data_IF_520265612944
#
_entry.id   IF_520265612944
#
_cell.length_a   1.000
_cell.length_b   1.000
_cell.length_c   1.000
_cell.angle_alpha   90.00
_cell.angle_beta   90.00
_cell.angle_gamma   90.00
#
_symmetry.space_group_name_H-M   'P 1'
#
loop_
_entity.id
_entity.type
_entity.pdbx_description
1 polymer ?
#
# COMPACT_ATOMS: atom_id res chain seq x y z
N UNK A 1 -17.08 -4.47 1.32
CA UNK A 1 -15.55 -4.68 2.32
C UNK A 1 -14.14 -5.19 1.80
N UNK A 2 -12.89 -5.00 2.31
CA UNK A 2 -11.78 -4.95 1.97
C UNK A 2 -10.88 -5.86 2.95
N UNK A 3 -10.14 -6.44 2.84
CA UNK A 3 -9.78 -7.53 3.56
C UNK A 3 -8.12 -7.41 3.18
N UNK A 4 -6.69 -6.71 3.86
CA UNK A 4 -5.68 -6.43 3.67
C UNK A 4 -4.62 -7.87 4.39
N UNK A 5 -3.92 -8.83 3.75
CA UNK A 5 -3.30 -9.67 4.24
C UNK A 5 -1.52 -9.23 3.95
N UNK A 6 -0.48 -9.67 4.95
CA UNK A 6 0.74 -9.03 4.82
C UNK A 6 0.69 -10.92 4.68
N UNK A 7 1.40 -10.88 3.43
CA UNK A 7 2.08 -12.25 2.82
C UNK A 7 3.50 -12.18 2.81
N UNK A 8 4.17 -11.63 3.78
CA UNK A 8 5.53 -12.12 3.80
C UNK A 8 6.00 -12.24 5.19
N UNK A 9 7.33 -12.63 5.75
CA UNK A 9 7.75 -12.72 6.96
C UNK A 9 7.38 -12.19 8.17
N UNK A 10 6.97 -12.95 8.80
CA UNK A 10 6.15 -12.38 10.47
C UNK A 10 7.46 -11.39 11.09
N UNK A 11 8.44 -11.82 10.99
CA UNK A 11 9.22 -11.15 11.63
C UNK A 11 9.66 -9.32 10.82
N UNK A 12 9.00 -9.41 9.71
CA UNK A 12 9.46 -8.25 9.04
C UNK A 12 7.68 -7.35 9.08
N UNK A 13 8.16 -5.72 8.75
CA UNK A 13 6.52 -5.00 9.50
C UNK A 13 7.04 -4.12 7.91
N UNK A 14 5.73 -4.46 7.50
CA UNK A 14 5.79 -3.14 6.50
C UNK A 14 5.33 -1.67 7.26
N UNK A 15 5.54 -0.37 6.78
CA UNK A 15 5.64 0.78 7.08
C UNK A 15 4.70 1.95 6.08
N UNK A 16 3.96 2.57 6.52
CA UNK A 16 3.75 3.47 5.56
C UNK A 16 3.12 2.88 4.69
N UNK A 17 1.92 1.89 5.05
CA UNK A 17 0.69 1.16 4.06
C UNK A 17 -0.52 2.01 3.82
N UNK A 18 -0.65 2.57 2.75
CA UNK A 18 -1.60 3.10 1.58
C UNK A 18 -2.49 2.08 1.08
N UNK A 19 -3.64 1.98 0.92
CA UNK A 19 -4.33 1.25 -0.06
C UNK A 19 -5.17 2.01 -0.15
N UNK A 20 -4.87 2.86 -1.81
CA UNK A 20 -5.81 3.39 -2.80
C UNK A 20 -6.66 2.85 -3.28
N UNK A 21 -8.24 3.32 -3.02
CA UNK A 21 -9.44 2.29 -3.24
C UNK A 21 -10.35 3.38 -4.25
N UNK A 22 -10.50 3.09 -5.41
CA UNK A 22 -11.39 3.88 -6.09
C UNK A 22 -12.88 3.69 -5.98
N UNK A 23 -13.68 4.54 -5.86
CA UNK A 23 -14.95 4.37 -5.49
C UNK A 23 -16.05 5.51 -6.51
N UNK A 24 -17.01 5.65 -6.79
CA UNK A 24 -17.35 5.90 -8.21
C UNK A 24 -18.02 7.64 -7.66
N UNK A 25 -17.34 8.72 -8.27
CA UNK A 25 -18.19 10.08 -8.19
C UNK A 25 -18.57 10.28 -7.35
N UNK A 26 -19.78 10.15 -7.81
CA UNK A 26 -21.36 10.18 -7.06
C UNK A 26 -21.80 9.56 -5.83
N UNK A 27 -20.58 9.18 -4.89
CA UNK A 27 -20.58 9.02 -3.34
C UNK A 27 -20.46 9.89 -2.50
N UNK A 28 -21.31 10.03 -1.63
CA UNK A 28 -21.83 10.54 -0.87
C UNK A 28 -21.31 9.71 0.47
N UNK A 29 -21.74 10.36 1.89
CA UNK A 29 -21.84 10.03 3.00
C UNK A 29 -20.77 8.94 3.50
N UNK A 30 -19.53 9.33 3.14
CA UNK A 30 -18.46 7.98 3.59
C UNK A 30 -18.86 7.31 5.44
N UNK A 31 -18.75 6.60 5.41
CA UNK A 31 -18.56 5.93 6.91
C UNK A 31 -17.79 4.70 6.60
N UNK A 32 -16.89 4.93 7.81
CA UNK A 32 -15.84 4.03 8.07
C UNK A 32 -15.19 3.03 9.14
N UNK A 33 -15.26 1.65 8.81
CA UNK A 33 -15.32 0.46 10.20
C UNK A 33 -13.79 0.06 9.85
N UNK A 34 -12.50 0.45 10.17
CA UNK A 34 -11.12 -0.40 10.51
C UNK A 34 -10.79 -0.86 11.32
N UNK A 35 -10.46 -1.85 11.66
CA UNK A 35 -9.48 -2.69 12.65
C UNK A 35 -8.52 -1.87 12.97
N UNK A 36 -7.73 -1.39 12.32
CA UNK A 36 -6.36 -0.65 12.48
C UNK A 36 -6.14 0.28 11.37
N UNK A 37 -5.63 1.12 11.71
CA UNK A 37 -5.31 2.44 10.75
C UNK A 37 -6.51 3.11 10.85
N UNK A 38 -6.25 4.60 9.62
CA UNK A 38 -7.53 5.35 9.39
C UNK A 38 -7.83 5.27 7.74
N UNK A 39 -8.93 6.04 7.85
CA UNK A 39 -9.40 6.28 5.97
C UNK A 39 -9.97 7.83 5.89
N UNK A 40 -9.74 7.59 4.85
CA UNK A 40 -9.81 8.95 4.46
C UNK A 40 -10.68 8.80 3.12
N UNK A 41 -11.78 9.73 2.53
CA UNK A 41 -12.51 9.49 1.15
C UNK A 41 -11.79 11.30 1.22
N UNK A 42 -11.51 10.84 -0.34
CA UNK A 42 -10.55 12.29 -1.39
C UNK A 42 -11.46 12.39 -2.45
N UNK A 43 -12.30 13.49 -2.33
CA UNK A 43 -13.17 13.26 -3.23
C UNK A 43 -12.59 13.91 -4.69
N UNK A 44 -11.33 14.30 -4.76
CA UNK A 44 -11.01 15.09 -5.84
C UNK A 44 -10.69 14.31 -6.42
N UNK A 45 -9.95 13.35 -6.32
CA UNK A 45 -9.33 11.96 -7.26
C UNK A 45 -10.76 10.40 -6.76
N UNK A 46 -11.84 10.75 -6.17
CA UNK A 46 -12.57 10.15 -6.61
C UNK A 46 -12.48 8.55 -5.32
N UNK A 47 -11.56 8.87 -4.50
CA UNK A 47 -10.21 7.29 -4.02
C UNK A 47 -10.96 7.52 -2.55
N UNK A 48 -10.42 6.06 -2.14
CA UNK A 48 -10.94 5.94 -0.32
C UNK A 48 -9.51 5.61 0.10
N UNK A 49 -8.43 6.26 0.91
CA UNK A 49 -7.02 5.63 1.20
C UNK A 49 -7.19 5.22 2.66
N UNK A 50 -7.16 4.23 2.60
CA UNK A 50 -7.10 3.41 3.92
C UNK A 50 -5.23 3.69 4.47
N UNK A 51 -5.07 4.26 5.20
CA UNK A 51 -3.14 3.97 5.82
C UNK A 51 -3.09 3.09 6.75
N UNK A 52 -2.23 2.68 7.01
CA UNK A 52 -1.87 1.68 8.14
C UNK A 52 -0.47 2.05 7.98
N UNK A 53 0.01 2.48 9.87
CA UNK A 53 1.21 3.26 10.05
C UNK A 53 2.18 1.73 10.35
N UNK A 54 1.75 0.78 11.03
CA UNK A 54 2.65 -0.31 10.74
C UNK A 54 1.42 -1.91 10.41
N UNK A 55 1.90 -2.30 9.54
CA UNK A 55 1.39 -3.72 9.24
C UNK A 55 2.23 -5.01 9.75
N UNK A 56 2.41 -5.56 10.11
CA UNK A 56 3.34 -6.81 10.44
C UNK A 56 3.14 -8.04 9.79
N UNK A 57 4.18 -8.91 9.37
CA UNK A 57 3.93 -10.19 8.51
C UNK A 57 2.70 -10.81 8.82
N UNK A 58 1.83 -11.93 8.08
CA UNK A 58 1.09 -12.85 8.46
C UNK A 58 -0.05 -11.95 9.35
N UNK A 59 -0.22 -10.96 9.80
CA UNK A 59 -1.24 -10.23 9.98
C UNK A 59 -2.35 -9.99 9.01
N UNK A 60 -3.51 -9.74 9.13
CA UNK A 60 -4.57 -9.53 8.83
C UNK A 60 -5.61 -8.03 9.14
N UNK A 61 -5.93 -7.02 8.60
CA UNK A 61 -6.07 -5.74 7.83
C UNK A 61 -7.64 -6.04 7.63
N UNK A 62 -8.85 -5.52 8.04
CA UNK A 62 -10.29 -4.99 7.49
C UNK A 62 -10.57 -3.95 7.63
N UNK A 63 -11.10 -3.58 6.48
CA UNK A 63 -11.89 -2.18 6.52
C UNK A 63 -13.25 -2.22 5.88
N UNK A 64 -14.26 -1.94 6.31
CA UNK A 64 -15.78 -1.78 5.82
C UNK A 64 -15.40 -0.43 5.50
N UNK A 65 -16.51 -0.24 4.50
CA UNK A 65 -16.56 1.32 4.10
C UNK A 65 -18.35 1.28 2.65
N UNK A 66 -19.50 2.28 4.09
CA UNK A 66 -20.19 2.27 3.02
C UNK A 66 -20.38 3.44 2.85
N UNK A 67 -21.15 3.85 1.46
CA UNK A 67 -21.58 4.96 0.64
C UNK A 67 -22.58 5.22 0.50
N UNK A 68 -23.84 6.31 0.43
CA UNK A 68 -24.49 7.13 -0.06
C UNK A 68 -24.42 7.04 -1.15
N UNK A 69 -25.61 6.19 -2.09
CA UNK A 69 -25.65 6.89 -3.64
C UNK A 69 -26.71 7.67 -4.13
N UNK A 70 -26.57 8.53 -5.30
CA UNK A 70 -27.86 9.18 -5.36
C UNK A 70 -29.05 8.25 -5.96
N UNK A 71 -30.28 8.77 -5.41
CA UNK A 71 -31.39 7.86 -6.41
C UNK A 71 -31.66 7.96 -7.98
N UNK A 72 -31.08 8.84 -8.47
CA UNK A 72 -31.20 9.04 -10.03
C UNK A 72 -29.91 8.49 -10.13
N UNK A 73 -29.80 7.38 -11.37
CA UNK A 73 -28.37 7.01 -12.11
C UNK A 73 -27.77 7.86 -12.73
N UNK A 74 -26.92 8.36 -13.31
CA UNK A 74 -26.37 9.49 -14.12
C UNK A 74 -26.36 8.43 -15.50
N UNK A 75 -26.71 8.90 -16.36
CA UNK A 75 -26.69 8.10 -17.82
C UNK A 75 -25.73 8.03 -18.59
N UNK A 76 -24.35 9.08 -18.18
CA UNK A 76 -22.81 8.93 -18.79
C UNK A 76 -22.31 8.21 -17.98
N UNK A 77 -22.33 7.86 -16.54
CA UNK A 77 -20.88 6.87 -15.87
C UNK A 77 -20.96 5.84 -16.08
N UNK A 78 -19.85 5.54 -17.35
CA UNK A 78 -19.24 4.64 -17.94
C UNK A 78 -17.87 4.62 -16.75
N UNK A 79 -18.47 4.19 -15.68
CA UNK A 79 -17.88 4.00 -14.59
C UNK A 79 -16.64 3.20 -14.73
N UNK A 80 -15.41 4.01 -14.96
CA UNK A 80 -14.20 3.63 -15.25
C UNK A 80 -13.87 2.88 -13.77
N UNK A 81 -13.35 1.87 -13.75
CA UNK A 81 -13.12 0.69 -12.45
C UNK A 81 -11.71 0.79 -12.64
N UNK A 82 -10.92 2.17 -12.26
CA UNK A 82 -9.15 1.93 -11.92
C UNK A 82 -9.21 0.87 -10.94
N UNK A 83 -8.02 0.56 -11.11
CA UNK A 83 -7.13 -0.55 -10.32
C UNK A 83 -6.93 -0.28 -8.88
N UNK A 84 -7.34 -0.70 -7.75
CA UNK A 84 -6.94 -0.28 -6.58
C UNK A 84 -5.49 -0.54 -6.02
N UNK A 85 -4.51 0.50 -5.94
CA UNK A 85 -3.00 0.85 -5.80
C UNK A 85 -3.02 0.58 -4.46
N UNK A 86 -1.67 0.16 -3.70
CA UNK A 86 -1.27 0.15 -2.89
C UNK A 86 0.38 0.19 -2.75
N UNK A 87 0.47 1.83 -1.88
CA UNK A 87 2.03 1.57 -1.30
C UNK A 87 2.47 1.28 0.03
N UNK A 88 3.19 0.69 0.08
CA UNK A 88 4.20 0.20 0.68
C UNK A 88 5.84 0.57 1.23
N UNK A 89 6.18 0.38 2.21
CA UNK A 89 7.82 -0.08 2.79
C UNK A 89 7.94 -1.15 3.45
N UNK A 90 8.81 -1.92 3.03
CA UNK A 90 9.38 -2.98 4.47
C UNK A 90 11.01 -2.89 3.86
N UNK A 91 11.59 -2.56 5.10
CA UNK A 91 13.06 -2.03 5.52
C UNK A 91 13.58 -3.39 5.86
N UNK A 92 14.61 -3.78 5.80
CA UNK A 92 15.61 -4.83 6.18
C UNK A 92 15.15 -5.95 5.23
N UNK A 93 14.23 -6.40 4.59
CA UNK A 93 13.32 -6.96 4.10
C UNK A 93 13.60 -7.23 2.40
N UNK A 94 14.51 -8.29 1.80
CA UNK A 94 14.43 -7.95 0.41
C UNK A 94 13.63 -9.40 -0.36
N UNK A 95 12.44 -9.05 -1.00
CA UNK A 95 11.62 -10.52 -2.27
C UNK A 95 12.28 -11.08 -2.91
N UNK A 96 13.24 -10.34 -3.61
CA UNK A 96 14.40 -11.26 -4.45
C UNK A 96 15.07 -12.52 -4.30
N UNK A 97 15.38 -12.02 -2.62
CA UNK A 97 17.03 -12.84 -1.74
C UNK A 97 17.97 -12.33 -2.11
N UNK A 98 18.23 -10.98 -2.73
CA UNK A 98 19.28 -10.43 -2.92
C UNK A 98 20.08 -10.03 -2.00
N UNK A 99 21.31 -10.69 -1.91
CA UNK A 99 22.48 -10.62 -0.53
C UNK A 99 23.68 -9.91 -1.24
N UNK A 100 23.88 -8.74 -0.55
CA UNK A 100 25.62 -8.35 -1.08
C UNK A 100 26.44 -8.94 -0.08
N UNK A 101 27.81 -9.77 -0.36
CA UNK A 101 28.12 -10.55 -0.35
C UNK A 101 29.43 -9.53 0.32
N UNK A 102 29.96 -8.79 -0.51
CA UNK A 102 31.56 -8.05 -0.10
C UNK A 102 31.35 -6.89 -1.32
N UNK A 103 31.79 -5.70 -0.57
CA UNK A 103 32.24 -4.33 -1.35
C UNK A 103 33.77 -3.94 -1.58
N UNK A 104 34.52 -4.32 -2.62
CA UNK A 104 36.33 -4.27 -2.13
C UNK A 104 36.08 -2.65 -2.47
N UNK A 105 36.98 -1.98 -2.16
CA UNK A 105 37.20 -0.90 -2.16
C UNK A 105 39.05 -0.66 -2.70
N UNK A 106 39.80 -0.65 -3.10
CA UNK A 106 40.81 -0.34 -3.88
C UNK A 106 41.42 1.14 -3.96
N UNK A 107 42.17 1.74 -3.07
CA UNK A 107 42.59 2.84 -3.00
C UNK A 107 43.99 3.19 -2.72
N UNK A 108 44.99 3.91 -3.06
CA UNK A 108 46.13 4.14 -3.59
C UNK A 108 46.62 4.28 -2.09
N UNK A 109 45.91 5.61 -1.53
CA UNK A 109 46.22 6.72 -0.43
C UNK A 109 46.06 5.63 1.21
N UNK A 110 45.44 4.57 1.10
CA UNK A 110 45.60 3.67 2.43
C UNK A 110 44.52 3.99 3.23
N UNK A 111 43.47 4.92 2.35
CA UNK A 111 41.98 5.03 2.96
C UNK A 111 41.30 3.92 3.23
N UNK A 112 40.92 3.81 5.06
CA UNK A 112 40.12 2.61 5.46
C UNK A 112 38.61 3.06 5.25
N UNK A 113 37.44 2.53 4.20
CA UNK A 113 36.02 2.36 4.18
C UNK A 113 35.35 1.61 5.02
N UNK A 114 34.20 1.96 5.65
CA UNK A 114 33.37 1.87 6.31
C UNK A 114 31.98 1.20 5.15
N UNK A 115 32.12 0.50 4.86
CA UNK A 115 30.44 -0.18 3.77
C UNK A 115 29.49 -0.46 4.77
N UNK A 116 28.27 -0.09 4.27
CA UNK A 116 27.00 -0.79 5.08
C UNK A 116 26.45 -0.69 3.94
N UNK A 117 25.40 -1.77 4.00
CA UNK A 117 23.81 -1.97 3.11
C UNK A 117 23.04 -2.02 3.54
N UNK A 118 21.63 -1.28 3.14
CA UNK A 118 20.47 -1.64 3.83
C UNK A 118 19.36 -1.66 2.78
N UNK A 119 19.16 -2.97 3.44
CA UNK A 119 17.63 -3.09 2.41
C UNK A 119 16.30 -2.62 2.70
N UNK A 120 16.02 -2.32 1.45
CA UNK A 120 14.58 -1.73 1.30
C UNK A 120 13.73 -2.08 0.19
N UNK A 121 12.56 -3.19 0.55
CA UNK A 121 11.86 -2.90 -0.31
C UNK A 121 10.12 -1.96 -0.38
N UNK A 122 9.92 -1.30 -1.58
CA UNK A 122 9.21 -0.68 -1.71
C UNK A 122 7.70 -1.25 -2.72
N UNK A 123 6.79 -0.48 -2.94
CA UNK A 123 5.89 -0.86 -4.24
C UNK A 123 6.63 -0.43 -5.06
N UNK A 124 6.14 -1.12 -6.41
CA UNK A 124 6.37 -0.55 -7.33
C UNK A 124 4.45 -0.35 -8.22
N UNK A 125 4.69 -0.79 -9.27
CA UNK A 125 3.79 -0.36 -9.74
C UNK A 125 2.48 -1.89 -9.27
N UNK A 126 1.64 -1.36 -8.36
CA UNK A 126 1.19 -2.45 -7.37
C UNK A 126 0.07 -2.15 -7.17
N UNK A 127 -0.99 -2.90 -8.28
CA UNK A 127 -2.13 -2.71 -8.48
C UNK A 127 -3.03 -3.89 -8.84
N UNK A 128 -4.19 -3.61 -8.22
CA UNK A 128 -5.20 -4.73 -8.28
C UNK A 128 -6.75 -4.85 -8.97
N UNK A 129 -6.68 -4.88 -10.09
CA UNK A 129 -8.27 -5.29 -10.64
C UNK A 129 -9.21 -5.63 -9.99
N UNK A 130 -10.17 -4.89 -9.85
CA UNK A 130 -11.60 -5.58 -8.72
C UNK A 130 -12.67 -6.32 -10.60
N UNK A 131 -12.74 -7.95 -9.97
CA UNK A 131 -13.59 -8.42 -11.07
C UNK A 131 -15.09 -8.31 -10.25
N UNK A 132 -15.89 -8.45 -11.65
CA UNK A 132 -17.35 -8.14 -11.72
C UNK A 132 -17.77 -9.46 -10.62
#
# INVERSE_FOLDING_TARGET
>A
MVKAKAQFKRKSTANCVEIHIPVPNDVDSPRFKTTTGSCKYMPETAMVIWNIKTFPGGKEFIMRASFGLPSVESADTVESRPPISVKFEIPYFTVSGLQVHYLKIMEKSGYNALPWVRYITQNGDYQLRTNN
#
